data_IF_965254923230
#
_entry.id   IF_965254923230
#
_cell.length_a   1.000
_cell.length_b   1.000
_cell.length_c   1.000
_cell.angle_alpha   90.00
_cell.angle_beta   90.00
_cell.angle_gamma   90.00
#
_symmetry.space_group_name_H-M   'P 1'
#
loop_
_entity.id
_entity.type
_entity.pdbx_description
1 polymer ?
#
# COMPACT_ATOMS: atom_id res chain seq x y z
N UNK A 1 18.96 -26.44 -14.47
CA UNK A 1 17.61 -26.79 -13.84
C UNK A 1 18.10 -25.25 -13.04
N UNK A 2 16.59 -24.75 -12.81
CA UNK A 2 16.93 -23.37 -12.11
C UNK A 2 16.62 -24.17 -10.89
N UNK A 3 17.48 -24.16 -9.41
CA UNK A 3 16.81 -24.68 -8.36
C UNK A 3 15.46 -23.60 -7.62
N UNK A 4 14.34 -23.92 -7.19
CA UNK A 4 14.12 -22.59 -6.80
C UNK A 4 14.77 -22.78 -4.86
N UNK A 5 14.41 -21.27 -4.59
CA UNK A 5 15.02 -21.06 -3.28
C UNK A 5 13.91 -21.53 -2.60
N UNK A 6 14.24 -22.34 -1.26
CA UNK A 6 13.31 -22.61 -0.26
C UNK A 6 12.65 -21.54 0.71
N UNK A 7 11.92 -20.48 0.10
CA UNK A 7 11.51 -19.35 1.28
C UNK A 7 11.10 -20.38 2.45
N UNK A 8 11.03 -19.50 3.75
CA UNK A 8 10.81 -19.77 4.93
C UNK A 8 9.58 -18.43 5.34
N UNK A 9 8.71 -18.95 5.94
CA UNK A 9 7.52 -18.10 6.13
C UNK A 9 8.03 -16.96 7.64
N UNK A 10 8.64 -17.19 8.38
CA UNK A 10 9.73 -16.40 9.03
C UNK A 10 10.96 -15.77 8.62
N UNK A 11 10.72 -15.90 7.37
CA UNK A 11 11.99 -15.13 6.51
C UNK A 11 11.87 -13.55 6.38
N UNK A 12 11.90 -12.73 6.73
CA UNK A 12 11.92 -11.09 6.40
C UNK A 12 12.48 -10.49 5.10
N UNK A 13 12.93 -11.65 4.74
CA UNK A 13 13.95 -11.09 3.16
C UNK A 13 15.18 -10.45 3.46
N UNK A 14 15.51 -9.76 4.97
CA UNK A 14 16.30 -9.12 5.29
C UNK A 14 17.70 -9.73 5.21
N UNK A 15 18.55 -9.24 4.79
CA UNK A 15 20.10 -9.67 5.16
C UNK A 15 20.31 -9.41 5.95
N UNK A 16 21.15 -10.26 6.98
CA UNK A 16 21.32 -10.29 8.42
C UNK A 16 22.90 -10.03 8.53
N UNK A 17 23.46 -10.93 6.98
CA UNK A 17 24.94 -11.00 7.47
C UNK A 17 25.24 -10.68 6.03
N UNK A 18 26.10 -10.11 4.80
CA UNK A 18 26.20 -10.34 3.23
C UNK A 18 27.47 -11.47 3.26
N UNK A 19 26.77 -12.27 3.07
CA UNK A 19 27.75 -13.44 3.06
C UNK A 19 28.13 -13.78 1.19
N UNK A 20 27.74 -13.23 0.18
CA UNK A 20 28.21 -13.00 -1.01
C UNK A 20 29.74 -12.77 -0.77
N UNK A 21 30.68 -13.80 -0.75
CA UNK A 21 31.59 -13.45 -1.05
C UNK A 21 32.69 -14.24 -1.73
N UNK A 22 33.28 -13.50 -2.76
CA UNK A 22 33.91 -14.31 -4.33
C UNK A 22 34.63 -15.37 -3.73
N UNK A 23 34.77 -16.44 -4.79
CA UNK A 23 35.36 -17.78 -4.66
C UNK A 23 34.84 -18.81 -3.68
N UNK A 24 33.52 -18.54 -2.81
CA UNK A 24 32.71 -19.20 -2.07
C UNK A 24 31.54 -19.86 -3.11
N UNK A 25 31.45 -21.51 -2.65
CA UNK A 25 30.10 -21.91 -3.81
C UNK A 25 28.87 -22.17 -3.63
N UNK A 26 28.76 -20.54 -2.97
CA UNK A 26 27.26 -19.98 -3.12
C UNK A 26 27.76 -18.14 -3.60
N UNK A 27 28.71 -18.06 -4.03
CA UNK A 27 28.92 -16.89 -4.50
C UNK A 27 28.31 -16.47 -5.69
N UNK A 28 27.16 -15.52 -5.86
CA UNK A 28 26.69 -14.67 -7.19
C UNK A 28 27.05 -13.58 -7.23
N UNK A 29 27.85 -13.61 -8.49
CA UNK A 29 28.65 -12.17 -8.84
C UNK A 29 28.09 -11.08 -9.39
N UNK A 30 26.74 -11.18 -8.45
CA UNK A 30 25.74 -9.63 -8.38
C UNK A 30 26.22 -9.27 -7.33
N UNK A 31 27.07 -8.39 -7.09
CA UNK A 31 27.27 -7.67 -5.86
C UNK A 31 25.91 -7.10 -5.61
N UNK A 32 25.69 -7.35 -4.25
CA UNK A 32 24.14 -7.34 -3.71
C UNK A 32 23.59 -5.84 -4.21
N UNK A 33 22.35 -5.57 -5.05
CA UNK A 33 21.34 -4.89 -5.51
C UNK A 33 20.20 -5.28 -4.09
N UNK A 34 21.01 -5.33 -3.19
CA UNK A 34 19.53 -5.53 -1.93
C UNK A 34 20.03 -5.15 -0.90
N UNK A 35 20.02 -4.09 -0.22
CA UNK A 35 18.48 -3.51 0.20
C UNK A 35 17.73 -2.15 0.53
N UNK A 36 18.41 -1.54 -0.36
CA UNK A 36 17.77 0.30 -0.11
C UNK A 36 16.20 0.70 -0.64
N UNK A 37 15.37 -0.67 -0.69
CA UNK A 37 13.92 -0.48 -0.24
C UNK A 37 13.57 -0.93 0.84
N UNK A 38 14.41 -0.88 1.82
CA UNK A 38 13.29 -0.71 3.14
C UNK A 38 12.23 0.32 2.76
N UNK A 39 11.58 1.14 2.19
CA UNK A 39 10.58 2.08 2.09
C UNK A 39 9.38 1.37 2.20
N UNK A 40 9.19 1.54 3.74
CA UNK A 40 7.69 1.21 3.99
C UNK A 40 6.85 -0.13 3.42
N UNK A 41 6.51 -0.72 4.67
CA UNK A 41 5.52 -2.46 4.97
C UNK A 41 4.29 -1.61 4.88
N UNK A 42 3.54 -0.75 3.76
CA UNK A 42 2.64 -0.19 3.18
C UNK A 42 2.21 -1.24 2.33
N UNK A 43 2.91 -1.68 1.50
CA UNK A 43 2.50 -2.86 0.38
C UNK A 43 2.41 -4.27 0.96
N UNK A 44 2.64 -4.67 1.73
CA UNK A 44 2.21 -6.02 2.33
C UNK A 44 1.30 -6.33 2.61
N UNK A 45 0.45 -4.99 3.32
CA UNK A 45 -1.01 -5.17 4.01
C UNK A 45 -1.84 -5.80 2.67
N UNK A 46 -1.56 -5.84 1.46
CA UNK A 46 -2.58 -5.79 0.35
C UNK A 46 -2.08 -6.92 -0.60
N UNK A 47 -1.54 -8.15 0.06
CA UNK A 47 -1.22 -9.16 -0.90
C UNK A 47 -2.38 -10.56 -0.46
N UNK A 48 -3.56 -10.31 -0.58
CA UNK A 48 -4.33 -10.96 -0.32
C UNK A 48 -5.84 -10.98 -0.91
N UNK A 49 -6.73 -11.80 -0.53
CA UNK A 49 -7.97 -11.45 -0.69
C UNK A 49 -8.79 -10.73 -0.26
N UNK A 50 -8.22 -9.82 1.02
CA UNK A 50 -8.67 -9.01 2.03
C UNK A 50 -8.65 -7.42 1.20
N UNK A 51 -8.26 -7.24 -0.02
CA UNK A 51 -8.39 -6.40 -0.42
C UNK A 51 -9.74 -5.12 -0.52
N UNK A 52 -10.99 -6.43 -0.88
CA UNK A 52 -12.21 -6.05 -0.88
C UNK A 52 -13.00 -5.50 0.17
N UNK A 53 -12.50 -6.06 0.91
CA UNK A 53 -12.88 -5.37 2.42
C UNK A 53 -12.52 -4.14 2.96
N UNK A 54 -11.11 -4.37 2.83
CA UNK A 54 -10.53 -2.45 2.72
C UNK A 54 -11.19 -1.40 1.82
N UNK A 55 -11.30 -2.14 0.57
CA UNK A 55 -12.29 -0.83 -0.21
C UNK A 55 -13.44 -0.47 -0.24
N UNK A 56 -13.87 -0.96 0.28
CA UNK A 56 -15.26 -0.71 1.04
C UNK A 56 -15.43 0.22 2.06
N UNK A 57 -14.66 0.15 2.99
CA UNK A 57 -14.54 0.62 4.00
C UNK A 57 -13.82 2.62 3.50
N UNK A 58 -12.66 1.83 2.66
CA UNK A 58 -12.44 3.70 2.33
C UNK A 58 -13.56 4.43 1.72
N UNK A 59 -14.42 3.40 0.52
CA UNK A 59 -15.30 3.93 -0.41
C UNK A 59 -16.38 4.13 0.13
N UNK A 60 -16.82 4.02 1.74
CA UNK A 60 -17.91 4.56 2.38
C UNK A 60 -17.16 5.59 3.26
N UNK A 61 -16.01 6.00 3.66
CA UNK A 61 -15.33 7.20 4.55
C UNK A 61 -15.27 8.07 3.22
N UNK A 62 -14.84 7.70 2.29
CA UNK A 62 -14.49 8.84 0.83
C UNK A 62 -16.07 9.18 0.71
N UNK A 63 -17.17 8.36 0.67
CA UNK A 63 -18.36 8.97 0.39
C UNK A 63 -19.14 9.58 1.28
N UNK A 64 -18.80 9.61 2.27
CA UNK A 64 -19.70 10.08 3.46
C UNK A 64 -19.27 11.82 3.49
N UNK A 65 -17.51 12.19 3.49
CA UNK A 65 -17.00 13.00 3.16
C UNK A 65 -17.41 14.10 1.98
N UNK A 66 -17.81 13.26 0.54
CA UNK A 66 -18.23 13.76 -0.24
C UNK A 66 -19.47 14.50 -0.08
N UNK A 67 -20.89 13.35 0.69
CA UNK A 67 -21.76 13.73 1.15
C UNK A 67 -22.25 15.27 1.83
N UNK A 68 -21.27 15.05 2.68
CA UNK A 68 -21.57 16.45 3.91
C UNK A 68 -21.29 17.94 3.13
N UNK A 69 -20.12 17.43 1.87
CA UNK A 69 -20.36 18.81 0.90
C UNK A 69 -20.94 18.88 0.10
N UNK A 70 -21.29 18.06 -0.26
CA UNK A 70 -23.16 18.05 -1.15
C UNK A 70 -24.47 18.70 -0.23
N UNK A 71 -24.32 18.03 0.84
CA UNK A 71 -25.42 18.97 1.71
C UNK A 71 -25.19 20.39 2.25
N UNK A 72 -23.76 20.60 2.44
CA UNK A 72 -23.46 22.23 2.81
C UNK A 72 -24.17 23.11 1.64
N UNK A 73 -23.48 22.50 -0.01
CA UNK A 73 -23.82 23.68 -1.33
C UNK A 73 -25.37 23.47 -1.31
N UNK A 74 -25.93 22.19 -0.86
CA UNK A 74 -27.24 22.72 -1.62
C UNK A 74 -27.66 23.39 -0.43
N UNK A 75 -27.72 22.97 0.66
CA UNK A 75 -28.39 24.16 1.83
C UNK A 75 -27.67 26.00 1.34
N UNK A 76 -26.75 25.94 0.56
CA UNK A 76 -26.27 27.14 0.85
C UNK A 76 -27.50 28.25 -0.87
N UNK A 77 -26.98 26.61 -1.71
CA UNK A 77 -28.37 26.98 -3.14
C UNK A 77 -29.70 27.39 -2.42
N UNK A 78 -30.21 26.40 -1.83
CA UNK A 78 -31.70 26.42 -0.92
C UNK A 78 -31.34 28.46 -0.52
N UNK A 79 -30.71 28.72 0.35
CA UNK A 79 -30.50 29.71 1.06
C UNK A 79 -30.36 31.05 0.02
N UNK A 80 -29.75 30.89 -0.59
CA UNK A 80 -29.36 31.59 -2.42
C UNK A 80 -30.72 32.11 -2.96
N UNK A 81 -31.42 30.80 -3.15
CA UNK A 81 -32.30 30.93 -3.94
C UNK A 81 -33.80 31.32 -3.41
N UNK A 82 -33.94 30.99 -2.20
CA UNK A 82 -35.33 31.58 -1.28
C UNK A 82 -35.15 32.42 -0.22
N UNK A 83 -33.82 32.94 0.16
CA UNK A 83 -33.30 33.80 1.21
C UNK A 83 -32.94 35.31 0.22
N UNK A 84 -31.90 35.18 -0.84
CA UNK A 84 -31.28 36.03 -1.35
C UNK A 84 -31.92 36.85 -2.98
N UNK A 85 -32.45 35.91 -3.23
CA UNK A 85 -33.09 35.97 -4.93
C UNK A 85 -34.59 35.89 -4.58
N UNK A 86 -35.30 35.73 -3.59
CA UNK A 86 -36.65 35.78 -3.18
C UNK A 86 -37.06 37.00 -3.22
#
# INVERSE_FOLDING_TARGET
MKKNRKGYDDDDGRTIAGMNVDGMPWYSGSTGKGDEQNGHNTHEVLRGPYRRAFTWGVLKAALLVMAVFVVGYFLFILFCTKIWFA
#
